data_IF_340019497561
#
_entry.id   IF_340019497561
#
_cell.length_a   1.000
_cell.length_b   1.000
_cell.length_c   1.000
_cell.angle_alpha   90.00
_cell.angle_beta   90.00
_cell.angle_gamma   90.00
#
_symmetry.space_group_name_H-M   'P 1'
#
loop_
_entity.id
_entity.type
_entity.pdbx_description
1 polymer ?
#
# COMPACT_ATOMS: atom_id res chain seq x y z
N UNK A 1 -10.78 -10.25 -9.12
CA UNK A 1 -9.83 -9.64 -8.23
C UNK A 1 -9.28 -8.15 -8.32
N UNK A 2 -10.52 -7.47 -8.33
CA UNK A 2 -10.16 -5.89 -8.55
C UNK A 2 -10.78 -5.46 -7.08
N UNK A 3 -11.07 -6.05 -6.38
CA UNK A 3 -11.45 -5.58 -4.88
C UNK A 3 -10.74 -5.69 -4.17
N UNK A 4 -9.41 -6.44 -3.84
CA UNK A 4 -8.81 -6.63 -2.90
C UNK A 4 -7.31 -5.24 -2.70
N UNK A 5 -7.19 -4.30 -4.00
CA UNK A 5 -6.35 -3.65 -3.91
C UNK A 5 -6.78 -2.21 -3.40
N UNK A 6 -8.31 -2.29 -3.34
CA UNK A 6 -9.06 -1.19 -3.17
C UNK A 6 -9.47 -0.91 -1.36
N UNK A 7 -9.07 0.24 -0.97
CA UNK A 7 -9.12 0.89 0.64
C UNK A 7 -8.00 0.16 1.60
N UNK A 8 -6.71 -0.21 0.62
CA UNK A 8 -5.65 -0.98 1.36
C UNK A 8 -5.28 0.36 2.51
N UNK A 9 -4.97 -0.13 3.35
CA UNK A 9 -4.69 0.89 4.98
C UNK A 9 -3.82 0.02 6.37
N UNK A 10 -3.00 0.20 6.84
CA UNK A 10 -2.09 -0.18 7.56
C UNK A 10 -2.80 -1.89 8.79
N UNK A 11 -4.30 -1.48 8.69
CA UNK A 11 -4.35 -2.22 9.57
C UNK A 11 -5.76 -3.69 8.38
N UNK A 12 -5.79 -3.53 7.32
CA UNK A 12 -5.85 -4.91 6.30
C UNK A 12 -4.38 -5.53 5.20
N UNK A 13 -3.65 -4.35 5.37
CA UNK A 13 -1.90 -4.77 4.12
C UNK A 13 -1.83 -5.87 4.45
N UNK A 14 -1.68 -6.40 6.21
CA UNK A 14 -0.96 -7.94 6.24
C UNK A 14 -1.67 -9.01 6.32
N UNK A 15 -3.36 -9.11 5.95
CA UNK A 15 -4.10 -9.81 6.07
C UNK A 15 -4.44 -10.06 4.50
N UNK A 16 -4.35 -8.70 3.82
CA UNK A 16 -4.54 -8.78 2.32
C UNK A 16 -3.42 -9.65 1.60
N UNK A 17 -2.23 -9.32 1.88
CA UNK A 17 -0.68 -10.22 1.69
C UNK A 17 -1.00 -11.45 2.20
N UNK A 18 -1.50 -11.88 3.35
CA UNK A 18 -1.66 -13.41 3.89
C UNK A 18 -2.67 -14.29 2.87
N UNK A 19 -3.80 -13.73 2.33
CA UNK A 19 -4.58 -14.15 1.20
C UNK A 19 -3.76 -13.92 -0.18
N UNK A 20 -3.24 -13.24 -0.33
CA UNK A 20 -2.79 -13.15 -1.81
C UNK A 20 -1.77 -14.45 -1.81
N UNK A 21 -0.67 -14.80 -0.99
CA UNK A 21 -0.24 -15.81 -0.48
C UNK A 21 -1.27 -17.29 -0.99
N UNK A 22 -1.90 -17.32 -0.01
CA UNK A 22 -2.81 -18.53 0.11
C UNK A 22 -3.82 -18.65 -1.30
N UNK A 23 -3.70 -17.99 -2.08
CA UNK A 23 -4.30 -17.97 -3.08
C UNK A 23 -3.34 -18.00 -4.29
N UNK A 24 -2.49 -17.73 -4.10
CA UNK A 24 -1.29 -17.56 -5.47
C UNK A 24 -1.37 -16.45 -6.14
N UNK A 25 -1.72 -15.20 -5.63
CA UNK A 25 -2.27 -14.24 -6.50
C UNK A 25 -0.52 -12.96 -6.56
N UNK A 26 0.17 -13.70 -7.11
CA UNK A 26 1.58 -12.83 -7.03
C UNK A 26 1.80 -11.87 -7.40
N UNK A 27 0.88 -11.16 -8.79
CA UNK A 27 0.87 -10.11 -9.64
C UNK A 27 -0.31 -8.78 -8.50
N UNK A 28 -0.87 -9.89 -7.73
CA UNK A 28 -1.42 -8.74 -6.96
C UNK A 28 -0.90 -8.32 -5.36
N UNK A 29 -0.40 -9.33 -5.01
CA UNK A 29 0.62 -8.93 -4.13
C UNK A 29 1.69 -8.35 -4.43
N UNK A 30 2.49 -8.28 -5.37
CA UNK A 30 3.46 -7.20 -6.16
C UNK A 30 2.66 -5.50 -6.10
N UNK A 31 2.03 -5.37 -6.36
CA UNK A 31 0.91 -4.17 -6.45
C UNK A 31 0.59 -3.56 -4.99
N UNK A 32 0.57 -4.54 -4.22
CA UNK A 32 0.34 -4.36 -2.66
C UNK A 32 1.45 -3.63 -2.11
N UNK A 33 2.45 -4.60 -2.70
CA UNK A 33 3.68 -4.26 -1.73
C UNK A 33 4.83 -2.76 -2.36
N UNK A 34 4.28 -2.97 -3.73
CA UNK A 34 4.46 -1.61 -4.61
C UNK A 34 4.06 0.09 -4.01
N UNK A 35 2.68 -0.46 -3.80
CA UNK A 35 2.05 1.18 -3.11
C UNK A 35 1.77 0.92 -1.54
N UNK A 36 2.38 -0.02 -0.82
CA UNK A 36 3.44 0.31 0.31
C UNK A 36 4.41 0.83 0.69
N UNK A 37 5.22 0.34 -0.34
CA UNK A 37 6.36 1.04 -0.68
C UNK A 37 6.74 3.14 -0.55
N UNK A 38 5.65 3.01 -1.54
CA UNK A 38 5.23 4.37 -1.94
C UNK A 38 5.08 5.39 -0.65
N UNK A 39 4.44 4.78 0.33
CA UNK A 39 4.38 5.60 1.79
C UNK A 39 5.23 4.59 2.89
N UNK A 40 6.01 5.98 2.98
CA UNK A 40 7.23 4.98 4.24
C UNK A 40 6.37 5.06 5.48
N UNK A 41 5.62 5.62 5.68
CA UNK A 41 4.62 5.74 7.14
C UNK A 41 4.03 4.62 7.05
N UNK A 42 3.39 4.27 6.26
CA UNK A 42 2.43 2.82 6.19
C UNK A 42 2.95 1.96 6.43
N UNK A 43 4.21 1.75 5.39
CA UNK A 43 5.40 0.80 5.58
C UNK A 43 5.80 0.44 7.14
N UNK A 44 5.60 1.61 7.78
CA UNK A 44 6.58 1.75 9.32
C UNK A 44 5.60 1.11 10.36
N UNK A 45 4.36 1.75 10.21
CA UNK A 45 3.38 1.06 10.97
C UNK A 45 3.13 -0.79 10.90
N UNK A 46 3.36 -1.07 9.63
CA UNK A 46 3.21 -2.62 9.30
C UNK A 46 4.02 -3.12 9.41
N UNK A 47 5.45 -3.01 9.67
CA UNK A 47 6.18 -2.87 10.58
C UNK A 47 6.44 -3.68 11.86
N UNK A 48 5.47 -3.06 12.40
CA UNK A 48 5.25 -3.15 14.11
C UNK A 48 4.02 -3.58 14.13
N UNK A 49 3.10 -3.83 13.60
CA UNK A 49 2.02 -4.44 13.61
C UNK A 49 3.00 -6.53 14.31
N UNK A 50 1.85 -6.91 15.34
CA UNK A 50 2.00 -8.24 15.49
C UNK A 50 1.84 -9.35 14.46
N UNK A 51 1.30 -8.70 13.66
CA UNK A 51 0.34 -10.04 13.01
C UNK A 51 1.47 -9.90 11.89
N UNK A 52 2.47 -9.04 11.64
CA UNK A 52 3.72 -9.10 10.30
C UNK A 52 4.53 -10.26 10.93
N UNK A 53 4.86 -10.55 12.05
CA UNK A 53 5.60 -11.38 13.11
C UNK A 53 4.97 -12.92 12.90
N UNK A 54 3.76 -12.95 12.45
CA UNK A 54 3.11 -14.84 12.35
C UNK A 54 3.71 -14.63 11.01
N UNK A 55 3.69 -14.00 9.73
CA UNK A 55 4.07 -13.54 8.51
C UNK A 55 5.61 -13.54 7.78
N UNK A 56 6.57 -14.28 8.47
CA UNK A 56 7.85 -13.67 8.23
C UNK A 56 8.49 -13.66 6.93
N UNK A 57 7.54 -14.78 5.96
CA UNK A 57 7.92 -14.52 4.65
C UNK A 57 7.31 -13.20 4.11
N UNK A 58 6.41 -12.52 4.29
CA UNK A 58 5.97 -11.59 3.81
C UNK A 58 6.59 -9.99 4.04
N UNK A 59 7.29 -10.51 5.46
CA UNK A 59 7.96 -9.26 6.04
C UNK A 59 9.17 -9.58 4.99
N UNK A 60 9.87 -10.63 4.92
CA UNK A 60 11.16 -10.80 3.75
C UNK A 60 10.80 -10.16 2.66
N UNK A 61 9.58 -10.29 1.86
CA UNK A 61 9.45 -9.89 0.40
C UNK A 61 9.32 -8.15 0.48
N UNK A 62 8.67 -8.39 1.35
CA UNK A 62 8.81 -6.48 1.70
C UNK A 62 9.86 -6.20 1.78
N UNK A 63 11.28 -6.86 2.41
CA UNK A 63 12.32 -5.64 2.32
C UNK A 63 13.47 -5.75 1.33
N UNK A 64 12.48 -7.31 0.64
CA UNK A 64 13.65 -7.34 -0.65
C UNK A 64 13.10 -6.66 -1.70
N UNK A 65 11.83 -6.21 -1.69
CA UNK A 65 11.13 -5.40 -2.36
C UNK A 65 11.57 -4.03 -2.06
N UNK A 66 11.87 -3.45 -0.78
CA UNK A 66 12.21 -2.17 -0.55
C UNK A 66 13.82 -1.98 -1.06
N UNK A 67 14.46 -3.05 -1.35
CA UNK A 67 15.75 -2.36 -1.32
C UNK A 67 16.32 -2.56 -3.20
N UNK A 68 15.20 -3.86 -3.54
CA UNK A 68 15.14 -3.88 -5.29
C UNK A 68 14.73 -2.11 -5.34
N UNK A 69 13.65 -1.38 -4.81
CA UNK A 69 12.84 -0.36 -5.61
C UNK A 69 14.18 0.84 -5.50
N UNK A 70 14.53 1.04 -3.85
CA UNK A 70 15.77 1.86 -3.60
C UNK A 70 16.94 2.14 -4.49
N UNK A 71 17.57 1.02 -5.08
CA UNK A 71 18.43 0.33 -6.30
C UNK A 71 18.26 1.53 -7.42
N UNK A 72 16.86 1.44 -8.01
CA UNK A 72 16.33 1.76 -8.95
C UNK A 72 15.75 3.30 -8.91
N UNK A 73 15.63 4.49 -7.75
CA UNK A 73 15.51 5.47 -8.13
C UNK A 73 17.17 5.82 -7.95
N UNK A 74 17.59 5.73 -7.01
CA UNK A 74 19.03 6.32 -7.24
C UNK A 74 19.96 6.33 -9.18
N UNK A 75 19.92 4.97 -9.64
CA UNK A 75 20.01 5.10 -10.90
C UNK A 75 19.48 6.25 -11.67
N UNK A 76 18.34 6.54 -11.55
CA UNK A 76 17.99 7.48 -12.25
C UNK A 76 18.10 9.10 -11.82
N UNK A 77 18.80 9.51 -10.39
CA UNK A 77 19.03 10.50 -10.50
C UNK A 77 20.65 11.14 -10.93
N UNK A 78 21.75 10.15 -11.31
CA UNK A 78 22.84 10.37 -11.67
C UNK A 78 22.81 10.52 -12.80
N UNK A 79 21.85 10.43 -13.99
CA UNK A 79 21.89 10.32 -15.38
C UNK A 79 21.96 11.76 -15.53
N UNK A 80 20.92 13.22 -14.27
CA UNK A 80 20.62 13.93 -14.75
C UNK A 80 21.24 15.25 -14.36
N UNK A 81 22.77 14.91 -13.70
CA UNK A 81 23.70 15.52 -13.27
C UNK A 81 24.81 15.83 -14.33
N UNK A 82 24.42 15.81 -15.36
CA UNK A 82 25.83 15.31 -16.63
C UNK A 82 25.54 16.48 -17.86
N UNK A 83 24.70 17.09 -18.37
CA UNK A 83 24.08 17.74 -19.06
C UNK A 83 23.92 19.19 -19.00
N UNK A 84 24.72 19.78 -17.88
CA UNK A 84 24.71 21.02 -17.85
C UNK A 84 26.24 22.02 -17.82
N UNK A 85 26.98 21.10 -18.20
CA UNK A 85 28.25 22.00 -18.36
C UNK A 85 28.76 22.52 -19.73
N UNK A 86 27.96 21.89 -20.57
CA UNK A 86 28.58 21.83 -22.29
C UNK A 86 27.68 22.63 -22.96
N UNK A 87 27.52 24.56 -22.65
CA UNK A 87 26.55 24.95 -23.41
C UNK A 87 27.61 26.38 -23.44
N UNK A 88 28.32 27.02 -23.22
CA UNK A 88 29.26 28.32 -23.31
C UNK A 88 30.87 28.20 -23.64
N UNK A 89 30.25 27.72 -25.41
CA UNK A 89 31.30 28.20 -26.29
C UNK A 89 30.88 28.30 -27.77
N UNK A 90 30.04 29.08 -28.47
CA UNK A 90 29.84 29.04 -29.97
C UNK A 90 28.76 29.70 -30.07
N UNK A 91 28.05 30.54 -29.51
CA UNK A 91 27.18 31.72 -30.54
C UNK A 91 27.10 32.97 -30.79
N UNK A 92 27.77 33.26 -31.87
CA UNK A 92 28.36 34.74 -32.26
C UNK A 92 28.00 34.38 -33.50
N UNK A 93 26.88 33.69 -34.57
CA UNK A 93 26.67 34.48 -35.86
C UNK A 93 25.32 34.12 -36.10
N UNK A 94 24.48 34.95 -35.99
CA UNK A 94 23.79 35.48 -37.31
C UNK A 94 22.46 35.32 -37.09
N UNK A 95 21.39 35.85 -37.41
CA UNK A 95 19.98 36.31 -38.15
C UNK A 95 18.89 35.80 -37.63
N UNK A 96 17.89 35.95 -36.94
CA UNK A 96 16.82 36.56 -37.66
C UNK A 96 16.58 36.00 -39.09
N UNK A 97 15.19 35.31 -38.95
CA UNK A 97 13.77 35.78 -39.46
C UNK A 97 12.84 35.20 -38.97
N UNK A 98 11.87 36.67 -38.43
CA UNK A 98 10.51 36.55 -38.05
C UNK A 98 9.08 35.62 -39.32
N UNK A 99 8.56 34.95 -38.22
CA UNK A 99 7.46 35.02 -39.07
C UNK A 99 6.12 34.34 -38.29
N UNK A 100 5.37 34.67 -37.36
CA UNK A 100 4.43 34.74 -37.37
C UNK A 100 3.19 34.87 -38.68
N UNK A 101 2.04 34.42 -38.37
CA UNK A 101 1.07 34.24 -37.45
C UNK A 101 -0.10 33.23 -37.61
N UNK A 102 -1.16 33.05 -36.62
CA UNK A 102 -2.31 33.06 -36.89
C UNK A 102 -2.99 31.69 -37.27
N UNK A 103 -3.98 31.03 -36.76
CA UNK A 103 -5.08 30.10 -37.08
C UNK A 103 -5.47 28.99 -36.28
N UNK A 104 -5.86 29.30 -35.00
CA UNK A 104 -7.19 29.11 -34.88
C UNK A 104 -8.47 27.98 -34.86
N UNK A 105 -8.99 27.80 -33.94
CA UNK A 105 -10.15 26.89 -33.49
C UNK A 105 -9.92 25.62 -33.94
N UNK A 106 -10.31 24.43 -32.74
CA UNK A 106 -11.79 23.92 -32.17
C UNK A 106 -12.09 23.36 -31.25
N UNK A 107 -12.78 23.49 -30.42
CA UNK A 107 -13.12 22.95 -28.96
C UNK A 107 -14.72 22.58 -29.21
N UNK A 108 -14.68 21.38 -29.27
CA UNK A 108 -16.06 20.59 -29.32
C UNK A 108 -15.78 18.87 -28.61
N UNK A 109 -15.89 18.52 -27.64
CA UNK A 109 -17.73 18.31 -27.16
C UNK A 109 -18.04 17.57 -25.96
N UNK A 110 -18.41 17.99 -24.95
CA UNK A 110 -19.51 17.35 -23.67
C UNK A 110 -20.65 16.66 -23.99
N UNK A 111 -21.09 15.60 -24.36
CA UNK A 111 -22.07 15.46 -24.21
C UNK A 111 -21.92 14.16 -22.94
N UNK A 112 -22.90 13.76 -22.08
CA UNK A 112 -24.26 13.90 -21.51
C UNK A 112 -24.98 13.02 -21.81
N UNK A 113 -25.24 12.03 -20.57
CA UNK A 113 -26.37 11.90 -19.98
C UNK A 113 -26.47 10.71 -19.37
N UNK A 114 -26.75 11.08 -17.74
CA UNK A 114 -27.93 10.94 -17.20
C UNK A 114 -28.38 9.98 -17.02
N UNK A 115 -28.84 9.22 -16.15
CA UNK A 115 -30.11 8.72 -15.08
C UNK A 115 -29.57 8.61 -14.01
N UNK A 116 -30.21 8.94 -13.32
CA UNK A 116 -31.53 8.51 -12.43
C UNK A 116 -31.26 7.65 -11.21
N UNK A 117 -31.74 8.27 -9.73
CA UNK A 117 -32.27 7.72 -8.56
C UNK A 117 -32.16 6.12 -8.49
N UNK A 118 -31.73 5.87 -7.13
CA UNK A 118 -32.24 5.44 -5.65
C UNK A 118 -31.84 5.68 -4.40
N UNK A 119 -31.67 6.48 -3.78
CA UNK A 119 -31.82 5.92 -2.13
C UNK A 119 -32.85 4.94 -1.78
N UNK A 120 -32.41 3.82 -1.79
CA UNK A 120 -33.35 2.60 -0.83
C UNK A 120 -32.77 2.30 0.03
N UNK A 121 -33.73 3.33 0.96
CA UNK A 121 -33.76 2.97 2.40
C UNK A 121 -33.37 1.63 3.11
N UNK A 122 -32.74 1.14 4.08
CA UNK A 122 -33.35 0.79 5.59
C UNK A 122 -33.58 -0.61 5.68
N UNK A 123 -33.33 -1.96 5.81
CA UNK A 123 -33.43 -2.72 6.79
C UNK A 123 -32.18 -3.47 7.13
N UNK A 124 -31.50 -3.24 8.42
CA UNK A 124 -32.88 -3.18 9.82
C UNK A 124 -32.80 -4.75 9.56
N UNK A 125 -31.82 -5.50 10.22
CA UNK A 125 -31.85 -6.69 10.88
C UNK A 125 -31.02 -6.60 12.31
N UNK A 126 -30.66 -6.38 13.06
CA UNK A 126 -31.41 -6.75 14.37
C UNK A 126 -30.98 -8.32 14.18
N UNK A 127 -30.33 -8.79 14.26
CA UNK A 127 -30.22 -10.12 15.41
C UNK A 127 -29.33 -9.77 16.56
N UNK A 128 -30.22 -9.39 17.73
CA UNK A 128 -29.70 -9.86 19.05
C UNK A 128 -29.51 -11.20 19.32
N UNK A 129 -28.78 -11.48 20.28
CA UNK A 129 -28.40 -12.31 21.35
C UNK A 129 -27.52 -13.60 20.46
N UNK A 130 -26.82 -13.12 21.25
CA UNK A 130 -26.01 -14.32 22.55
C UNK A 130 -24.68 -13.92 22.83
N UNK A 131 -24.57 -13.58 24.28
CA UNK A 131 -23.71 -13.49 25.15
C UNK A 131 -22.93 -14.85 25.74
N UNK A 132 -22.44 -15.52 25.23
CA UNK A 132 -21.43 -16.68 25.98
C UNK A 132 -20.71 -16.16 26.52
N UNK A 133 -21.17 -16.15 28.27
CA UNK A 133 -20.37 -15.93 29.04
C UNK A 133 -18.88 -16.84 29.58
N UNK A 134 -18.32 -16.68 30.57
CA UNK A 134 -17.04 -16.58 30.42
C UNK A 134 -16.61 -17.92 31.83
N UNK A 135 -16.30 -19.48 31.47
CA UNK A 135 -16.21 -20.53 32.25
C UNK A 135 -14.48 -20.19 32.71
N UNK A 136 -14.85 -20.06 34.04
CA UNK A 136 -14.11 -19.88 35.28
C UNK A 136 -13.52 -21.41 35.42
N UNK A 137 -12.21 -21.99 35.07
CA UNK A 137 -11.88 -23.14 35.94
C UNK A 137 -10.75 -22.91 36.72
N UNK A 138 -10.77 -23.15 37.95
CA UNK A 138 -9.87 -23.11 39.36
C UNK A 138 -8.05 -23.16 39.05
N UNK A 139 -7.72 -22.45 40.24
CA UNK A 139 -6.35 -22.55 40.67
C UNK A 139 -6.16 -23.16 41.75
N UNK A 140 -5.66 -24.94 41.22
CA UNK A 140 -6.21 -25.78 42.48
C UNK A 140 -4.63 -25.48 43.11
N UNK A 141 -4.67 -24.87 43.93
CA UNK A 141 -3.93 -24.50 45.58
C UNK A 141 -4.18 -25.90 46.58
N UNK A 142 -3.27 -26.32 47.09
CA UNK A 142 -3.06 -27.30 47.82
C UNK A 142 -2.29 -28.13 47.98
N UNK A 143 -0.70 -27.97 48.85
CA UNK A 143 -0.35 -28.27 50.30
C UNK A 143 0.25 -30.05 50.43
N UNK A 144 1.57 -29.66 50.58
CA UNK A 144 2.29 -30.59 51.69
C UNK A 144 3.80 -30.42 51.98
N UNK A 145 4.45 -29.47 53.08
CA UNK A 145 4.33 -30.27 54.25
C UNK A 145 5.07 -30.73 54.23
N UNK A 146 6.31 -30.99 55.15
CA UNK A 146 7.04 -31.81 56.51
C UNK A 146 7.19 -33.16 55.88
N UNK A 147 8.15 -33.64 55.88
CA UNK A 147 9.55 -33.77 57.56
C UNK A 147 10.80 -34.27 56.56
N UNK A 148 12.03 -34.07 57.35
CA UNK A 148 12.11 -35.10 58.80
C UNK A 148 13.07 -35.64 58.31
N UNK A 149 14.50 -35.84 58.76
CA UNK A 149 15.20 -37.07 58.92
C UNK A 149 16.47 -36.83 57.96
N UNK A 150 17.55 -36.33 58.55
CA UNK A 150 18.48 -36.89 59.95
C UNK A 150 19.90 -37.53 59.03
#
# INVERSE_FOLDING_TARGET
ARSLAKGLHTGNVVQRLVTCEEFGLGKLREKILERLTQNPSEMAMVSRCPEIMQHPKILQDLLVYVANNKNNVQAQQQAQEQTDDSEMEKSAARSETSRKPDGSEKPEKPEKSEKSEKPEKQQRAKREEKPAQPEKEQPKAKRARKAGGA
#
